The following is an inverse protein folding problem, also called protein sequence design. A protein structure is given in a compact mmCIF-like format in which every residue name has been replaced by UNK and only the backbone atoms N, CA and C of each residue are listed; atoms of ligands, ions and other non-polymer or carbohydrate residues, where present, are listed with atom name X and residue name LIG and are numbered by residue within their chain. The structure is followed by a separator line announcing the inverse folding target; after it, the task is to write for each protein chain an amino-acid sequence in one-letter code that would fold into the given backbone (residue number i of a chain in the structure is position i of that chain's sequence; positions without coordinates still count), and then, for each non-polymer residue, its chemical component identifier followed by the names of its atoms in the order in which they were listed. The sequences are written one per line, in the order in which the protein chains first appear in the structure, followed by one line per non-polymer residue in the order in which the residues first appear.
data_IF_863272428235
#
_entry.id   IF_863272428235
#
_cell.length_a   1.000
_cell.length_b   1.000
_cell.length_c   1.000
_cell.angle_alpha   90.00
_cell.angle_beta   90.00
_cell.angle_gamma   90.00
#
_symmetry.space_group_name_H-M   'P 1'
#
loop_
_entity.id
_entity.type
_entity.pdbx_description
1 polymer ?
#
# COMPACT_ATOMS: atom_id res chain seq x y z
N UNK A 1 -18.99 -7.76 -8.02
CA UNK A 1 -17.81 -7.30 -6.82
C UNK A 1 -17.36 -6.18 -7.21
N UNK A 2 -17.06 -5.39 -6.05
CA UNK A 2 -16.41 -4.13 -6.15
C UNK A 2 -15.29 -4.31 -5.98
N UNK A 3 -14.39 -3.64 -7.00
CA UNK A 3 -12.73 -3.53 -6.76
C UNK A 3 -12.22 -2.29 -6.05
N UNK A 4 -11.25 -2.49 -5.54
CA UNK A 4 -10.86 -1.46 -3.98
C UNK A 4 -9.65 -0.99 -4.82
N UNK A 5 -9.50 0.45 -4.71
CA UNK A 5 -8.38 0.96 -5.32
C UNK A 5 -8.08 1.54 -4.13
N UNK A 6 -6.69 1.91 -3.83
CA UNK A 6 -6.12 2.78 -2.58
C UNK A 6 -4.86 3.77 -3.30
N UNK A 7 -5.42 4.98 -2.94
CA UNK A 7 -4.23 5.71 -3.53
C UNK A 7 -3.68 6.93 -2.81
N UNK A 8 -2.50 7.42 -2.77
CA UNK A 8 -2.17 8.45 -2.37
C UNK A 8 -0.88 8.52 -1.67
N UNK A 9 -0.61 8.73 -1.03
CA UNK A 9 1.04 9.03 -0.40
C UNK A 9 1.27 8.94 1.35
N UNK A 10 2.78 8.85 0.94
CA UNK A 10 3.20 8.40 2.84
C UNK A 10 4.07 9.41 3.01
N UNK A 11 4.96 9.63 3.88
CA UNK A 11 5.43 11.21 4.42
C UNK A 11 6.30 10.22 5.64
N UNK A 12 7.74 9.78 4.94
CA UNK A 12 8.93 8.78 5.90
C UNK A 12 9.80 9.75 7.06
N UNK A 13 9.24 9.41 8.01
CA UNK A 13 10.54 10.12 8.57
C UNK A 13 12.15 9.61 8.38
N UNK A 14 12.84 10.88 8.75
CA UNK A 14 14.20 10.79 7.81
C UNK A 14 15.13 9.19 8.19
N UNK A 15 14.82 9.27 9.79
CA UNK A 15 15.21 8.27 10.51
C UNK A 15 15.07 6.86 10.30
N UNK A 16 13.60 7.21 10.04
CA UNK A 16 13.38 5.64 9.12
C UNK A 16 13.35 4.92 8.37
N UNK A 17 13.94 6.27 7.05
CA UNK A 17 14.14 5.80 5.45
C UNK A 17 14.83 5.12 5.23
N UNK A 18 15.79 4.47 5.51
CA UNK A 18 16.61 3.22 5.30
C UNK A 18 15.70 2.23 5.58
N UNK A 19 15.34 1.87 6.53
CA UNK A 19 14.49 0.46 7.28
C UNK A 19 13.08 0.52 6.23
N UNK A 20 12.60 1.97 6.08
CA UNK A 20 11.54 1.42 5.43
C UNK A 20 11.44 1.09 3.65
N UNK A 21 12.61 1.66 3.19
CA UNK A 21 13.31 1.32 1.59
C UNK A 21 13.54 0.10 1.36
N UNK A 22 14.41 -0.96 2.96
CA UNK A 22 14.77 -2.19 2.53
C UNK A 22 13.32 -2.88 3.03
N UNK A 23 12.42 -2.32 3.83
CA UNK A 23 11.30 -3.14 3.81
C UNK A 23 10.34 -2.98 2.58
N UNK A 24 10.26 -2.16 2.22
CA UNK A 24 9.28 -2.30 0.82
C UNK A 24 9.90 -3.31 0.23
N UNK A 25 11.11 -4.02 -0.18
CA UNK A 25 11.12 -4.99 -1.61
C UNK A 25 10.39 -5.60 -0.84
N UNK A 26 10.72 -6.34 0.11
CA UNK A 26 10.06 -8.08 0.81
C UNK A 26 8.56 -7.31 0.67
N UNK A 27 7.42 -6.14 1.11
CA UNK A 27 6.70 -5.64 1.13
C UNK A 27 5.95 -6.07 -0.16
N UNK A 28 6.49 -5.65 -0.97
CA UNK A 28 6.10 -5.41 -2.57
C UNK A 28 5.45 -6.92 -3.01
N UNK A 29 6.92 -7.90 -2.74
CA UNK A 29 6.81 -8.96 -3.37
C UNK A 29 5.75 -10.24 -2.29
N UNK A 30 5.80 -9.61 -1.07
CA UNK A 30 4.75 -10.71 -0.59
C UNK A 30 2.75 -9.59 -0.92
N UNK A 31 3.03 -8.66 -1.58
CA UNK A 31 1.94 -8.05 -1.64
C UNK A 31 1.40 -8.36 -2.94
N UNK A 32 2.21 -8.86 -4.08
CA UNK A 32 2.13 -9.45 -5.31
C UNK A 32 1.86 -10.70 -5.46
N UNK A 33 2.09 -11.42 -4.47
CA UNK A 33 1.67 -12.23 -4.38
C UNK A 33 0.31 -13.05 -3.30
N UNK A 34 0.24 -12.02 -3.19
CA UNK A 34 -1.71 -11.92 -2.90
C UNK A 34 -2.91 -12.35 -4.13
N UNK A 35 -3.52 -13.67 -3.57
CA UNK A 35 -4.19 -13.75 -5.09
C UNK A 35 -5.06 -12.54 -5.24
N UNK A 36 -5.31 -12.11 -4.10
CA UNK A 36 -6.51 -10.57 -5.10
C UNK A 36 -5.89 -9.19 -4.94
N UNK A 37 -4.37 -9.22 -5.24
CA UNK A 37 -3.93 -7.79 -5.54
C UNK A 37 -3.50 -7.75 -7.31
N UNK A 38 -4.41 -6.95 -7.41
CA UNK A 38 -3.93 -6.69 -8.96
C UNK A 38 -3.14 -5.72 -9.53
N UNK A 39 -2.80 -5.02 -8.51
CA UNK A 39 -1.57 -3.52 -8.72
C UNK A 39 -1.16 -3.58 -7.46
N UNK A 40 -0.18 -2.95 -7.73
CA UNK A 40 0.77 -2.53 -6.39
C UNK A 40 2.10 -1.66 -6.82
N UNK A 41 1.81 -0.15 -6.65
CA UNK A 41 3.04 0.71 -6.82
C UNK A 41 3.28 1.27 -5.64
N UNK A 42 4.55 1.48 -5.20
CA UNK A 42 5.31 2.70 -4.34
C UNK A 42 6.28 3.19 -4.47
N UNK A 43 6.29 4.64 -4.81
CA UNK A 43 7.38 4.86 -5.48
C UNK A 43 7.58 6.17 -4.91
N UNK A 44 9.22 6.39 -4.87
CA UNK A 44 9.85 7.67 -3.98
C UNK A 44 9.18 8.82 -5.42
N UNK A 45 8.97 9.99 -4.49
CA UNK A 45 8.42 11.20 -5.09
C UNK A 45 9.76 11.71 -5.50
N UNK A 46 9.69 12.51 -6.43
CA UNK A 46 10.81 12.84 -7.74
C UNK A 46 11.57 13.59 -7.02
N UNK A 47 10.62 14.79 -6.57
CA UNK A 47 11.50 15.93 -6.39
C UNK A 47 10.86 16.60 -4.82
N UNK A 48 10.14 15.50 -4.13
CA UNK A 48 9.77 15.67 -2.49
C UNK A 48 10.29 14.40 -1.58
N UNK A 49 11.25 15.06 -0.70
CA UNK A 49 11.98 14.07 0.12
C UNK A 49 11.13 13.26 0.63
N UNK A 50 11.63 11.81 0.74
CA UNK A 50 10.57 11.64 2.36
C UNK A 50 9.39 11.36 1.86
N UNK A 51 9.03 11.18 0.51
CA UNK A 51 7.55 11.43 -0.09
C UNK A 51 7.32 10.09 -0.76
N UNK A 52 6.32 9.18 -0.68
CA UNK A 52 6.76 7.56 -1.39
C UNK A 52 4.91 7.77 -1.66
N UNK A 53 4.83 7.63 -3.21
CA UNK A 53 3.79 8.02 -3.87
C UNK A 53 3.01 6.35 -3.82
N UNK A 54 1.75 5.98 -3.36
CA UNK A 54 1.08 4.66 -3.30
C UNK A 54 -0.36 4.64 -4.21
N UNK A 55 -0.44 3.40 -4.95
CA UNK A 55 -1.11 3.45 -5.35
C UNK A 55 -1.59 1.79 -5.73
N UNK A 56 -2.61 0.74 -5.45
CA UNK A 56 -2.81 -0.51 -5.14
C UNK A 56 -4.26 -0.54 -5.44
N UNK A 57 -4.62 -1.93 -6.09
CA UNK A 57 -6.10 -2.07 -6.34
C UNK A 57 -6.43 -3.80 -5.90
N UNK A 58 -7.10 -3.93 -5.49
CA UNK A 58 -7.32 -5.14 -5.22
C UNK A 58 -9.13 -5.79 -5.62
N UNK A 59 -9.02 -7.48 -5.89
CA UNK A 59 -10.22 -7.54 -6.73
C UNK A 59 -11.53 -7.58 -6.25
N UNK A 60 -11.42 -7.25 -4.79
CA UNK A 60 -12.51 -7.02 -3.93
C UNK A 60 -12.42 -6.66 -2.61
N UNK A 61 -13.76 -6.17 -1.77
CA UNK A 61 -13.35 -6.08 -0.46
C UNK A 61 -12.59 -7.06 0.49
N UNK A 62 -12.76 -7.88 0.17
CA UNK A 62 -12.14 -9.37 1.32
C UNK A 62 -10.80 -9.15 0.79
N UNK A 63 -10.67 -9.14 -0.32
CA UNK A 63 -8.88 -9.16 -0.69
C UNK A 63 -8.08 -8.07 -0.25
N UNK A 64 -8.81 -6.48 -0.22
CA UNK A 64 -8.39 -5.22 0.42
C UNK A 64 -7.70 -5.77 1.97
N UNK A 65 -9.38 -6.30 2.35
CA UNK A 65 -9.36 -6.47 4.68
C UNK A 65 -8.03 -7.56 4.51
N UNK A 66 -7.86 -8.57 3.70
CA UNK A 66 -6.72 -9.60 3.89
C UNK A 66 -5.56 -8.96 4.05
N UNK A 67 -5.55 -8.21 2.83
CA UNK A 67 -3.76 -7.73 2.51
C UNK A 67 -3.55 -6.85 3.86
N UNK A 68 -4.52 -6.14 4.60
CA UNK A 68 -4.91 -5.11 5.64
C UNK A 68 -4.59 -5.59 6.84
N UNK A 69 -5.02 -6.82 7.06
CA UNK A 69 -4.52 -7.62 8.30
C UNK A 69 -3.11 -8.36 8.23
N UNK A 70 -3.15 -8.64 7.27
CA UNK A 70 -1.16 -9.25 6.91
C UNK A 70 -0.59 -7.81 7.37
N UNK A 71 -0.71 -7.03 6.69
CA UNK A 71 -0.02 -5.77 6.71
C UNK A 71 0.19 -4.97 8.31
N UNK A 72 -1.02 -5.24 9.00
CA UNK A 72 -0.39 -4.89 10.14
C UNK A 72 0.11 -6.09 11.45
N UNK A 73 0.56 -6.90 10.73
CA UNK A 73 1.22 -8.31 11.47
C UNK A 73 2.54 -8.63 10.77
N UNK A 74 3.08 -7.57 9.79
CA UNK A 74 4.31 -7.74 8.99
C UNK A 74 5.23 -6.88 9.35
N UNK A 75 6.67 -6.73 9.31
CA UNK A 75 7.85 -6.16 9.38
C UNK A 75 6.91 -5.14 9.10
N UNK A 76 7.00 -4.85 7.57
CA UNK A 76 6.40 -3.74 7.17
C UNK A 76 5.60 -2.65 8.00
N UNK A 77 4.36 -3.26 8.81
CA UNK A 77 3.77 -2.62 9.50
C UNK A 77 4.55 -1.94 10.66
N UNK A 78 5.68 -2.52 10.96
CA UNK A 78 6.66 -2.89 12.25
C UNK A 78 7.19 -1.09 11.67
N UNK A 79 7.80 -1.76 10.71
CA UNK A 79 8.60 -0.16 10.46
C UNK A 79 8.22 0.76 9.69
N UNK A 80 6.74 1.08 9.78
CA UNK A 80 5.70 2.28 9.04
C UNK A 80 5.34 2.47 10.09
N UNK A 81 5.44 2.23 11.68
CA UNK A 81 4.44 3.03 12.86
C UNK A 81 4.19 4.65 12.61
N UNK A 82 5.53 4.68 12.40
CA UNK A 82 5.43 6.28 12.23
C UNK A 82 5.56 7.14 11.02
N UNK A 83 4.92 6.19 10.16
CA UNK A 83 4.80 7.10 8.73
C UNK A 83 3.33 7.97 8.71
N UNK A 84 4.23 8.51 8.18
CA UNK A 84 1.97 9.71 8.11
C UNK A 84 1.66 9.05 6.50
N UNK A 85 0.00 8.65 6.65
CA UNK A 85 -0.44 8.52 5.45
C UNK A 85 -1.85 8.97 4.98
N UNK A 86 -1.58 9.45 3.94
CA UNK A 86 -2.46 10.17 3.14
C UNK A 86 -3.42 9.53 2.13
N UNK A 87 -4.46 8.84 2.16
CA UNK A 87 -4.74 7.72 1.32
C UNK A 87 -6.22 8.18 1.24
N UNK A 88 -6.43 7.68 0.02
CA UNK A 88 -8.30 7.73 -0.52
C UNK A 88 -8.30 6.41 -0.55
N UNK A 89 -9.27 5.52 -0.41
CA UNK A 89 -10.17 4.65 -0.71
C UNK A 89 -11.52 4.25 -1.47
N UNK A 90 -11.43 3.75 -2.88
CA UNK A 90 -12.26 3.70 -3.63
C UNK A 90 -12.90 2.68 -4.00
N UNK A 91 -14.19 2.78 -4.01
CA UNK A 91 -14.73 1.24 -4.32
C UNK A 91 -15.56 1.18 -5.39
N UNK A 92 -14.74 0.18 -6.59
CA UNK A 92 -15.75 0.67 -8.07
C UNK A 92 -16.60 -0.51 -8.22
N UNK A 93 -17.90 -0.16 -8.23
CA UNK A 93 -19.09 -1.53 -8.36
C UNK A 93 -19.11 -1.69 -9.68
N UNK A 94 -19.23 -3.28 -10.63
CA UNK A 94 -19.38 -4.00 -11.57
C UNK A 94 -20.38 -2.62 -12.60
N UNK A 95 -20.29 -2.22 -13.62
CA UNK A 95 -21.52 -1.42 -14.18
C UNK A 95 -22.65 -2.08 -14.31
N UNK A 96 -24.07 -1.28 -13.95
CA UNK A 96 -25.14 -2.28 -13.75
C UNK A 96 -26.16 -1.13 -15.81
N UNK A 97 -26.91 -2.60 -15.84
CA UNK A 97 -27.10 -1.76 -17.44
C UNK A 97 -28.79 -2.75 -17.23
#
# INVERSE_FOLDING_TARGET
MSKVTLKGFILVPESDLENVKSELVTHRRLTLEEPGCITFSVTEHAEIPLRFDVYEEFIDKSAFEYHQQRVKNSLWGKVTTCVERHYEIFESSPVKK
#
